data_IF_472358366363
#
_entry.id   IF_472358366363
#
_cell.length_a   1.000
_cell.length_b   1.000
_cell.length_c   1.000
_cell.angle_alpha   90.00
_cell.angle_beta   90.00
_cell.angle_gamma   90.00
#
_symmetry.space_group_name_H-M   'P 1'
#
loop_
_entity.id
_entity.type
_entity.pdbx_description
1 polymer ?
#
# COMPACT_ATOMS: atom_id res chain seq x y z
N UNK A 1 3.58 0.35 -17.87
CA UNK A 1 2.23 0.40 -16.76
C UNK A 1 1.04 -0.67 -17.47
N UNK A 2 1.28 -2.07 -17.20
CA UNK A 2 0.21 -2.96 -16.77
C UNK A 2 -1.53 -2.36 -16.43
N UNK A 3 -2.56 -3.02 -17.16
CA UNK A 3 -4.03 -2.96 -17.31
C UNK A 3 -4.76 -3.94 -17.31
N UNK A 4 -5.70 -4.60 -16.18
CA UNK A 4 -6.09 -5.58 -15.99
C UNK A 4 -7.59 -5.24 -15.80
N UNK A 5 -8.59 -6.41 -16.28
CA UNK A 5 -9.71 -5.76 -15.80
C UNK A 5 -10.20 -7.19 -14.81
N UNK A 6 -10.16 -7.12 -13.57
CA UNK A 6 -10.27 -8.22 -12.48
C UNK A 6 -11.77 -8.73 -12.34
N UNK A 7 -12.88 -7.54 -12.74
CA UNK A 7 -14.49 -8.14 -12.29
C UNK A 7 -14.83 -7.21 -14.01
N UNK A 8 -16.16 -7.28 -14.11
CA UNK A 8 -17.06 -6.86 -15.06
C UNK A 8 -16.56 -4.51 -15.07
N UNK A 9 -16.56 -4.36 -13.42
CA UNK A 9 -16.73 -3.03 -13.38
C UNK A 9 -14.98 -2.38 -12.40
N UNK A 10 -14.27 -3.36 -12.54
CA UNK A 10 -13.05 -3.45 -12.13
C UNK A 10 -11.91 -3.31 -12.99
N UNK A 11 -10.91 -2.02 -12.45
CA UNK A 11 -9.93 -2.39 -13.33
C UNK A 11 -8.54 -2.17 -12.60
N UNK A 12 -7.41 -2.65 -12.45
CA UNK A 12 -6.31 -2.81 -11.84
C UNK A 12 -5.27 -2.43 -12.84
N UNK A 13 -4.36 -1.35 -12.71
CA UNK A 13 -3.39 -0.59 -13.27
C UNK A 13 -1.77 -0.58 -12.33
N UNK A 14 -1.17 -1.65 -12.76
CA UNK A 14 0.37 -1.81 -12.17
C UNK A 14 1.27 -1.28 -12.89
N UNK A 15 2.21 -0.32 -11.98
CA UNK A 15 2.74 0.43 -13.01
C UNK A 15 4.84 -0.62 -13.14
N UNK A 16 4.89 0.31 -14.50
CA UNK A 16 6.23 -0.25 -15.25
C UNK A 16 7.10 0.49 -14.74
N UNK A 17 6.84 1.51 -14.09
CA UNK A 17 8.02 2.60 -13.38
C UNK A 17 8.41 2.84 -12.47
N UNK A 18 7.40 2.42 -11.11
CA UNK A 18 7.78 2.28 -9.80
C UNK A 18 7.44 1.15 -9.29
N UNK A 19 8.50 0.20 -9.06
CA UNK A 19 8.07 -1.00 -7.77
C UNK A 19 6.63 -1.49 -7.77
N UNK A 20 6.40 -1.65 -9.07
CA UNK A 20 4.84 -2.23 -9.39
C UNK A 20 3.61 -1.97 -8.50
N UNK A 21 3.61 -0.32 -8.25
CA UNK A 21 2.85 0.09 -7.15
C UNK A 21 1.31 0.01 -8.29
N UNK A 22 0.22 -0.67 -7.43
CA UNK A 22 -0.83 -0.72 -8.04
C UNK A 22 -2.11 0.55 -7.97
N UNK A 23 -3.07 0.89 -8.89
CA UNK A 23 -4.53 2.05 -8.52
C UNK A 23 -5.09 0.89 -8.90
N UNK A 24 -6.39 1.33 -8.55
CA UNK A 24 -7.38 0.94 -8.83
C UNK A 24 -8.56 2.08 -9.54
N UNK A 25 -9.37 1.32 -10.03
CA UNK A 25 -10.79 1.94 -11.24
C UNK A 25 -11.91 0.94 -11.30
N UNK A 26 -12.95 1.26 -10.37
CA UNK A 26 -14.09 1.33 -10.11
C UNK A 26 -15.05 1.40 -10.59
N UNK A 27 -16.18 1.47 -11.84
CA UNK A 27 -17.22 1.69 -12.54
C UNK A 27 -18.54 1.79 -11.35
N UNK A 28 -19.33 2.54 -11.46
CA UNK A 28 -20.62 2.20 -11.18
C UNK A 28 -21.42 2.98 -11.49
N UNK A 29 -22.71 2.49 -12.06
CA UNK A 29 -23.78 3.45 -12.19
C UNK A 29 -23.91 4.62 -12.26
N UNK A 30 -23.39 5.11 -11.26
CA UNK A 30 -23.59 6.70 -10.98
C UNK A 30 -21.54 7.85 -11.07
N UNK A 31 -20.92 7.26 -11.30
CA UNK A 31 -19.73 7.28 -12.19
C UNK A 31 -18.43 6.41 -11.85
N UNK A 32 -17.26 7.43 -11.48
CA UNK A 32 -16.01 5.90 -11.12
C UNK A 32 -15.61 6.58 -10.21
N UNK A 33 -14.87 5.88 -8.97
CA UNK A 33 -13.82 6.03 -7.85
C UNK A 33 -13.02 4.89 -8.34
N UNK A 34 -11.79 5.92 -7.97
CA UNK A 34 -10.48 5.62 -8.28
C UNK A 34 -9.68 5.01 -6.76
N UNK A 35 -9.23 4.22 -6.96
CA UNK A 35 -8.14 3.67 -5.84
C UNK A 35 -6.81 3.92 -5.71
N UNK A 36 -6.13 5.03 -5.23
CA UNK A 36 -4.44 4.98 -5.29
C UNK A 36 -4.80 6.50 -6.74
N UNK A 37 -3.21 6.48 -6.60
CA UNK A 37 -3.18 7.39 -8.11
C UNK A 37 -1.88 7.35 -9.09
N UNK A 38 -1.23 6.34 -8.38
CA UNK A 38 0.78 6.74 -8.93
C UNK A 38 1.29 7.88 -9.07
N UNK A 39 2.52 6.98 -8.98
CA UNK A 39 3.62 8.43 -8.54
C UNK A 39 3.94 9.20 -9.72
N UNK A 40 3.80 8.13 -10.95
CA UNK A 40 4.81 9.27 -12.11
C UNK A 40 3.47 9.75 -13.07
N UNK A 41 3.90 11.30 -13.63
CA UNK A 41 2.79 11.68 -14.28
C UNK A 41 2.24 11.23 -15.59
N UNK A 42 3.20 10.46 -16.09
CA UNK A 42 2.98 9.83 -17.32
C UNK A 42 2.11 8.49 -17.08
N UNK A 43 2.09 7.77 -16.19
CA UNK A 43 1.15 7.01 -15.84
C UNK A 43 -0.13 6.99 -15.21
N UNK A 44 0.27 8.06 -14.34
CA UNK A 44 -1.35 8.65 -13.51
C UNK A 44 -2.32 9.60 -14.60
N UNK A 45 -1.37 10.00 -15.86
CA UNK A 45 -2.33 10.60 -16.88
C UNK A 45 -3.42 9.82 -17.69
N UNK A 46 -2.35 8.41 -17.83
CA UNK A 46 -2.95 7.37 -18.34
C UNK A 46 -4.57 6.89 -17.62
N UNK A 47 -4.41 6.64 -16.12
CA UNK A 47 -5.36 6.30 -15.49
C UNK A 47 -6.47 6.99 -15.23
N UNK A 48 -5.38 8.57 -14.84
CA UNK A 48 -7.20 9.49 -15.11
C UNK A 48 -8.12 9.49 -16.66
N UNK A 49 -7.30 9.87 -17.45
CA UNK A 49 -7.57 9.66 -18.77
C UNK A 49 -8.68 8.56 -19.14
N UNK A 50 -8.35 7.22 -18.58
CA UNK A 50 -9.18 5.75 -18.78
C UNK A 50 -10.37 6.09 -17.19
N UNK A 51 -10.05 6.16 -16.65
CA UNK A 51 -11.45 5.99 -15.50
C UNK A 51 -12.22 7.52 -15.50
N UNK A 52 -11.72 8.77 -16.42
CA UNK A 52 -12.65 9.92 -16.75
C UNK A 52 -13.23 9.26 -17.81
N UNK A 53 -12.92 8.47 -18.81
CA UNK A 53 -13.89 8.14 -20.11
C UNK A 53 -15.37 6.75 -19.44
N UNK A 54 -14.80 5.91 -18.49
CA UNK A 54 -15.89 5.10 -18.08
C UNK A 54 -17.08 5.21 -17.90
N UNK A 55 -17.40 6.45 -17.37
CA UNK A 55 -18.99 6.97 -17.61
C UNK A 55 -18.94 8.40 -17.57
N UNK A 56 -20.26 8.90 -17.96
CA UNK A 56 -20.46 10.17 -18.84
C UNK A 56 -20.48 11.57 -17.24
N UNK A 57 -20.73 11.22 -16.36
CA UNK A 57 -20.54 11.56 -14.89
C UNK A 57 -18.75 11.80 -14.52
N UNK A 58 -17.88 10.77 -15.47
CA UNK A 58 -16.36 10.88 -14.85
C UNK A 58 -16.13 10.46 -13.59
N UNK A 59 -14.91 10.79 -13.10
CA UNK A 59 -14.35 10.46 -11.47
C UNK A 59 -14.96 10.76 -10.34
N UNK A 60 -15.90 10.98 -9.63
CA UNK A 60 -16.81 11.61 -8.56
C UNK A 60 -15.69 10.87 -7.45
N UNK A 61 -15.08 10.31 -6.71
CA UNK A 61 -14.58 9.97 -5.52
C UNK A 61 -12.72 9.63 -6.30
N UNK A 62 -11.81 9.66 -5.27
CA UNK A 62 -10.34 8.94 -5.35
C UNK A 62 -10.31 9.16 -4.03
N UNK A 63 -10.03 7.11 -3.61
CA UNK A 63 -9.67 7.09 -2.43
C UNK A 63 -8.48 6.89 -2.19
N UNK A 64 -7.67 7.78 -1.15
CA UNK A 64 -6.20 7.73 -0.98
C UNK A 64 -5.99 6.30 -0.01
N UNK A 65 -5.30 5.29 -0.21
CA UNK A 65 -5.22 4.44 0.92
C UNK A 65 -4.33 4.97 1.95
N UNK A 66 -2.98 5.22 1.81
CA UNK A 66 -2.26 5.80 2.98
C UNK A 66 -1.57 7.02 2.33
N UNK A 67 -0.72 8.07 2.98
CA UNK A 67 -0.05 9.33 2.57
C UNK A 67 1.52 9.06 1.43
N UNK A 68 1.69 7.33 1.54
CA UNK A 68 3.21 7.41 0.46
C UNK A 68 2.91 7.97 -1.09
N UNK A 69 4.01 8.27 -1.35
CA UNK A 69 4.23 9.22 -2.55
C UNK A 69 4.13 8.10 -3.28
N UNK A 70 4.17 7.23 -3.86
CA UNK A 70 3.52 6.20 -5.06
C UNK A 70 2.11 6.20 -4.88
N UNK A 71 1.47 6.26 -3.98
CA UNK A 71 -0.05 5.94 -3.92
C UNK A 71 -0.93 7.45 -3.55
N UNK A 72 -0.29 8.14 -3.74
CA UNK A 72 -0.98 10.14 -3.80
C UNK A 72 -0.31 11.02 -4.54
N UNK A 73 0.77 11.30 -5.71
CA UNK A 73 1.19 11.66 -6.04
C UNK A 73 0.35 12.36 -7.45
N UNK A 74 -0.33 11.45 -7.98
CA UNK A 74 -0.85 11.35 -9.04
C UNK A 74 -2.65 12.43 -8.67
N UNK A 75 -2.74 12.75 -7.54
CA UNK A 75 -4.17 13.01 -7.34
C UNK A 75 -4.15 13.98 -7.35
N UNK A 76 -3.07 14.94 -7.92
CA UNK A 76 -3.37 16.10 -8.56
C UNK A 76 -4.45 16.41 -10.00
N UNK A 77 -4.26 15.20 -10.74
CA UNK A 77 -5.04 15.25 -12.14
C UNK A 77 -6.58 15.03 -11.95
N UNK A 78 -7.06 14.96 -10.92
CA UNK A 78 -8.47 14.30 -10.24
C UNK A 78 -8.98 15.68 -10.15
N UNK A 79 -8.91 16.52 -10.78
CA UNK A 79 -9.47 18.26 -9.80
C UNK A 79 -11.16 17.79 -9.78
N UNK A 80 -11.77 17.11 -10.49
CA UNK A 80 -13.46 17.60 -10.36
C UNK A 80 -14.02 16.37 -9.41
N UNK A 81 -12.91 15.50 -8.80
CA UNK A 81 -13.63 14.31 -7.68
C UNK A 81 -12.73 14.64 -6.69
N UNK A 82 -14.01 14.28 -5.15
CA UNK A 82 -13.84 14.55 -3.75
C UNK A 82 -12.18 13.59 -3.17
N UNK A 83 -11.53 13.75 -2.73
CA UNK A 83 -10.47 12.91 -2.14
C UNK A 83 -11.69 12.44 -0.67
N UNK A 84 -11.25 10.80 -0.85
CA UNK A 84 -11.27 10.03 0.72
C UNK A 84 -10.58 9.80 1.08
N UNK A 85 -9.60 9.86 2.37
CA UNK A 85 -8.89 9.41 3.00
C UNK A 85 -9.29 9.04 4.71
N UNK A 86 -8.49 8.60 5.13
CA UNK A 86 -8.10 8.17 6.91
C UNK A 86 -7.69 9.28 7.24
N UNK A 87 -7.93 10.36 8.40
CA UNK A 87 -7.55 11.38 8.64
C UNK A 87 -6.17 11.42 9.29
N UNK A 88 -5.67 10.24 9.31
CA UNK A 88 -4.38 10.44 9.87
C UNK A 88 -3.20 10.30 8.37
N UNK A 89 -3.87 10.32 7.53
CA UNK A 89 -3.75 10.35 6.02
C UNK A 89 -3.24 11.75 5.56
N UNK A 90 -4.26 12.40 5.95
CA UNK A 90 -4.66 13.92 5.94
C UNK A 90 -3.13 14.36 6.61
N UNK A 91 -3.35 14.35 7.92
CA UNK A 91 -2.56 14.72 8.91
C UNK A 91 -0.95 14.40 8.27
N UNK A 92 -0.65 13.24 7.92
CA UNK A 92 0.77 12.67 7.67
C UNK A 92 1.16 13.15 6.02
N UNK A 93 -0.26 13.66 5.30
CA UNK A 93 0.39 14.76 3.91
C UNK A 93 0.82 16.26 4.09
N UNK A 94 -0.17 16.55 5.16
CA UNK A 94 0.39 17.84 5.80
C UNK A 94 1.72 18.37 6.19
N UNK A 95 1.97 17.02 7.36
CA UNK A 95 3.04 17.32 7.84
C UNK A 95 4.55 17.09 7.13
N UNK A 96 4.90 15.98 6.29
CA UNK A 96 5.82 15.60 5.36
C UNK A 96 5.79 15.35 3.89
N UNK A 97 4.35 16.03 3.76
CA UNK A 97 4.35 15.51 1.85
C UNK A 97 5.12 16.76 1.44
N UNK A 98 4.90 17.88 1.63
CA UNK A 98 5.55 18.88 0.57
C UNK A 98 7.38 18.81 0.73
N UNK A 99 7.49 18.39 1.87
CA UNK A 99 9.27 18.24 2.00
C UNK A 99 9.73 17.49 1.18
N UNK A 100 8.83 15.95 1.26
CA UNK A 100 9.30 14.77 0.85
C UNK A 100 9.02 14.99 -0.71
N UNK A 101 7.83 15.76 -1.29
CA UNK A 101 7.63 15.86 -2.15
C UNK A 101 8.86 16.62 -2.92
N UNK A 102 9.11 17.83 -2.56
CA UNK A 102 10.65 18.89 -2.94
C UNK A 102 11.95 17.76 -3.40
N UNK A 103 11.88 17.12 -1.96
CA UNK A 103 13.33 16.23 -2.09
C UNK A 103 13.31 14.71 -3.43
N UNK A 104 12.05 14.62 -3.92
CA UNK A 104 11.67 13.40 -4.86
C UNK A 104 11.94 14.54 -6.21
N UNK A 105 11.80 15.51 -5.99
CA UNK A 105 11.35 16.76 -7.59
C UNK A 105 13.01 17.00 -7.57
N UNK A 106 13.95 17.41 -6.85
CA UNK A 106 14.88 17.28 -6.82
C UNK A 106 16.16 16.29 -7.48
N UNK A 107 15.66 15.21 -7.14
CA UNK A 107 16.13 14.15 -7.28
C UNK A 107 15.33 13.14 -9.04
N UNK A 108 14.50 13.40 -9.26
CA UNK A 108 13.40 13.14 -10.80
C UNK A 108 12.54 14.10 -11.20
N UNK A 109 13.59 14.74 -12.23
CA UNK A 109 12.38 15.35 -13.08
C UNK A 109 11.30 15.57 -13.40
N UNK A 110 10.99 14.19 -13.74
CA UNK A 110 9.61 13.90 -13.98
C UNK A 110 8.34 14.22 -13.40
N UNK A 111 8.90 14.38 -11.79
CA UNK A 111 7.85 15.01 -10.83
C UNK A 111 7.91 16.25 -10.70
N UNK A 112 8.43 16.73 -11.31
CA UNK A 112 8.01 18.98 -11.36
C UNK A 112 6.96 19.34 -11.21
N UNK A 113 6.18 18.63 -11.89
CA UNK A 113 4.56 18.83 -12.22
C UNK A 113 4.01 18.39 -10.97
N UNK A 114 3.87 17.91 -10.29
CA UNK A 114 3.39 17.13 -9.51
C UNK A 114 2.76 18.01 -8.25
N UNK A 115 1.37 18.10 -8.10
CA UNK A 115 1.37 18.84 -6.68
C UNK A 115 0.28 17.66 -6.09
N UNK A 116 0.64 18.16 -4.39
CA UNK A 116 -0.41 17.12 -3.53
C UNK A 116 -1.31 17.65 -3.47
N UNK A 117 -2.74 17.24 -3.21
CA UNK A 117 -3.60 17.58 -2.65
C UNK A 117 -4.09 16.80 -1.26
N UNK A 118 -4.56 17.89 -0.37
CA UNK A 118 -5.21 17.38 0.44
C UNK A 118 -6.56 16.47 0.58
N UNK A 119 -6.81 15.28 1.12
CA UNK A 119 -8.03 14.91 1.18
C UNK A 119 -8.97 15.93 1.88
N UNK A 120 -10.20 15.88 1.45
CA UNK A 120 -11.39 16.53 1.96
C UNK A 120 -12.51 16.00 2.59
N UNK A 121 -12.81 14.83 2.22
CA UNK A 121 -13.48 13.99 2.78
C UNK A 121 -12.76 12.93 4.40
N UNK A 122 -13.00 12.70 4.78
CA UNK A 122 -11.93 12.34 6.40
C UNK A 122 -13.00 11.51 6.95
N UNK A 123 -12.30 10.20 7.46
CA UNK A 123 -12.58 9.50 8.76
C UNK A 123 -12.13 8.64 9.51
N UNK A 124 -12.35 8.18 10.53
CA UNK A 124 -11.42 7.06 11.38
C UNK A 124 -12.33 5.93 11.75
N UNK A 125 -11.53 4.66 11.83
CA UNK A 125 -11.73 3.80 11.82
C UNK A 125 -12.62 3.04 10.60
N UNK A 126 -13.97 3.09 10.48
CA UNK A 126 -14.71 2.45 8.75
C UNK A 126 -15.31 3.83 8.66
N UNK A 127 -15.30 3.37 6.98
CA UNK A 127 -16.20 4.11 6.24
C UNK A 127 -17.17 3.53 5.14
N UNK A 128 -18.11 3.28 5.20
CA UNK A 128 -19.27 2.71 4.05
C UNK A 128 -19.66 3.68 3.09
N UNK A 129 -19.04 3.67 1.65
CA UNK A 129 -19.74 4.57 0.86
C UNK A 129 -20.34 3.77 -0.21
N UNK A 130 -21.83 3.76 -0.53
CA UNK A 130 -22.64 3.55 -1.34
C UNK A 130 -22.54 4.65 -2.83
N UNK A 131 -22.36 3.97 -3.90
CA UNK A 131 -22.31 4.22 -5.02
C UNK A 131 -22.95 4.01 -6.36
N UNK A 132 -23.71 4.39 -6.65
CA UNK A 132 -24.45 3.36 -8.07
C UNK A 132 -24.47 2.00 -7.93
N UNK A 133 -24.75 1.22 -6.98
CA UNK A 133 -25.15 0.03 -6.88
C UNK A 133 -23.76 -0.99 -6.39
N UNK A 134 -22.90 0.18 -5.91
CA UNK A 134 -21.44 -0.64 -5.28
C UNK A 134 -21.42 -0.42 -4.05
N UNK A 135 -21.15 -0.94 -3.17
CA UNK A 135 -20.66 -0.79 -1.63
C UNK A 135 -19.19 -1.08 -1.43
N UNK A 136 -18.42 0.21 -0.96
CA UNK A 136 -17.11 -0.16 -0.81
C UNK A 136 -17.29 0.43 0.80
N UNK A 137 -16.49 -0.57 1.17
CA UNK A 137 -16.13 -0.48 2.41
C UNK A 137 -14.80 0.15 3.00
N UNK A 138 -14.47 0.61 4.17
CA UNK A 138 -12.99 1.22 4.01
C UNK A 138 -12.88 1.15 5.16
N UNK A 139 -11.99 0.11 5.66
CA UNK A 139 -11.47 0.12 7.25
C UNK A 139 -10.06 0.60 7.18
N UNK A 140 -9.81 0.73 8.60
CA UNK A 140 -8.23 0.59 9.15
C UNK A 140 -7.42 -0.72 8.56
N UNK A 141 -6.40 -0.65 8.40
CA UNK A 141 -5.29 -1.91 8.50
C UNK A 141 -3.85 -1.23 8.45
N UNK A 142 -3.64 -0.62 9.69
CA UNK A 142 -2.57 -0.61 10.40
C UNK A 142 -1.29 -1.41 10.14
N UNK A 143 0.05 -0.68 10.11
CA UNK A 143 1.29 -2.05 10.25
C UNK A 143 2.30 -1.75 9.25
N UNK A 144 2.04 -1.16 8.31
CA UNK A 144 3.20 -0.59 7.09
C UNK A 144 3.28 0.88 7.20
N UNK A 145 1.93 1.71 7.23
CA UNK A 145 1.88 2.80 8.01
C UNK A 145 0.83 3.06 9.06
N UNK A 146 0.33 3.84 9.93
CA UNK A 146 -0.09 4.09 11.02
C UNK A 146 -1.47 4.77 10.53
N UNK A 147 -2.05 5.23 8.69
CA UNK A 147 -2.42 5.84 8.18
C UNK A 147 -3.25 4.49 7.15
N UNK A 148 -2.85 3.49 6.87
CA UNK A 148 -2.96 2.61 5.71
C UNK A 148 -4.66 2.07 5.85
N UNK A 149 -5.58 2.09 4.72
CA UNK A 149 -7.00 1.49 4.77
C UNK A 149 -7.16 0.84 3.54
N UNK A 150 -7.73 -0.31 3.73
CA UNK A 150 -8.48 -1.79 2.99
C UNK A 150 -9.91 -0.78 2.30
N UNK A 151 -9.97 -1.14 0.98
CA UNK A 151 -11.22 -0.65 0.44
C UNK A 151 -11.84 -2.22 -0.47
N UNK A 152 -12.81 -2.60 0.31
CA UNK A 152 -13.51 -3.73 0.22
C UNK A 152 -14.64 -3.57 -1.19
N UNK A 153 -14.79 -3.96 -2.57
CA UNK A 153 -15.62 -3.55 -3.34
C UNK A 153 -16.86 -5.10 -2.71
N UNK A 154 -17.95 -4.86 -2.16
CA UNK A 154 -18.70 -6.21 -1.88
C UNK A 154 -19.01 -6.98 -2.61
N UNK A 155 -19.95 -6.25 -3.33
CA UNK A 155 -21.06 -7.02 -4.80
C UNK A 155 -19.81 -8.09 -5.52
N UNK A 156 -18.16 -7.30 -5.62
CA UNK A 156 -17.39 -8.39 -6.62
C UNK A 156 -16.23 -8.97 -5.73
N UNK A 157 -16.72 -8.93 -4.11
CA UNK A 157 -15.67 -9.19 -3.30
C UNK A 157 -14.43 -9.19 -3.65
N UNK A 158 -13.53 -8.09 -4.65
CA UNK A 158 -12.26 -7.40 -4.34
C UNK A 158 -12.20 -6.42 -3.16
N UNK A 159 -10.67 -6.73 -3.16
CA UNK A 159 -10.53 -6.12 -1.75
C UNK A 159 -8.88 -5.20 -2.02
N UNK A 160 -8.84 -4.35 -2.63
CA UNK A 160 -7.82 -3.26 -2.32
C UNK A 160 -7.35 -3.48 -1.02
N UNK A 161 -6.32 -3.82 -1.14
CA UNK A 161 -5.57 -4.52 0.14
C UNK A 161 -4.34 -3.18 0.74
N UNK A 162 -3.59 -2.33 -0.17
CA UNK A 162 -3.16 -1.30 -0.63
C UNK A 162 -1.70 -2.09 0.18
N UNK A 163 -0.69 -1.65 0.83
CA UNK A 163 0.43 -2.02 1.18
C UNK A 163 0.57 -2.74 2.36
N UNK A 164 -0.90 -3.06 3.04
CA UNK A 164 -1.33 -3.93 4.07
C UNK A 164 -0.67 -5.32 3.48
N UNK A 165 -0.70 -5.88 1.95
CA UNK A 165 -0.90 -6.65 1.28
C UNK A 165 0.13 -6.39 0.29
N UNK A 166 1.75 -7.18 0.44
CA UNK A 166 2.92 -6.71 -0.90
C UNK A 166 3.58 -8.25 -0.86
N UNK A 167 3.96 -8.78 -1.91
CA UNK A 167 4.57 -9.68 -2.31
C UNK A 167 5.49 -10.08 -0.76
N UNK A 168 6.23 -8.83 -0.34
CA UNK A 168 7.04 -8.99 0.83
C UNK A 168 6.43 -7.58 1.89
N UNK A 169 5.84 -8.07 3.16
CA UNK A 169 5.44 -6.88 4.19
C UNK A 169 7.11 -6.13 4.23
N UNK A 170 6.59 -4.75 4.35
CA UNK A 170 7.55 -3.91 4.38
C UNK A 170 7.21 -3.05 5.61
N UNK A 171 7.54 -3.00 6.65
CA UNK A 171 7.94 -2.28 7.66
C UNK A 171 8.69 -1.05 8.25
N UNK A 172 9.57 -0.58 7.49
CA UNK A 172 10.21 0.78 7.80
C UNK A 172 8.99 1.96 8.09
N UNK A 173 8.78 2.13 9.77
CA UNK A 173 8.06 3.13 9.42
C UNK A 173 6.41 2.59 10.21
N UNK A 174 6.27 1.66 10.28
CA UNK A 174 5.38 0.92 10.29
C UNK A 174 5.43 0.12 12.17
N UNK A 175 4.64 -0.82 12.11
CA UNK A 175 4.42 -1.51 13.20
C UNK A 175 4.27 -2.83 13.38
N UNK A 176 5.15 -4.18 13.25
CA UNK A 176 5.17 -5.32 13.51
C UNK A 176 3.79 -6.09 13.63
N UNK A 177 3.42 -5.72 14.99
CA UNK A 177 2.48 -6.66 15.77
C UNK A 177 0.92 -5.92 14.84
N UNK A 178 0.68 -4.76 14.72
CA UNK A 178 -0.32 -4.09 13.83
C UNK A 178 -0.62 -4.91 12.39
N UNK A 179 0.85 -5.00 11.64
CA UNK A 179 1.11 -5.90 10.32
C UNK A 179 0.27 -6.85 10.46
N UNK A 180 0.82 -7.76 11.21
CA UNK A 180 0.60 -9.30 11.64
C UNK A 180 -1.01 -9.07 11.98
N UNK A 181 -1.65 -8.11 12.72
CA UNK A 181 -2.96 -8.35 13.21
C UNK A 181 -4.37 -7.87 12.04
N UNK A 182 -3.52 -7.39 10.96
CA UNK A 182 -4.14 -6.51 10.08
C UNK A 182 -4.49 -8.21 8.91
N UNK A 183 -3.33 -8.30 8.67
CA UNK A 183 -2.74 -10.04 7.69
C UNK A 183 -3.82 -10.74 8.41
N UNK A 184 -3.99 -10.91 9.37
CA UNK A 184 -5.26 -11.94 10.06
C UNK A 184 -6.74 -11.65 9.79
N UNK A 185 -6.80 -10.33 9.81
CA UNK A 185 -8.19 -9.93 9.64
C UNK A 185 -8.36 -10.12 8.08
N UNK A 186 -7.57 -9.88 7.33
CA UNK A 186 -8.00 -10.04 5.88
C UNK A 186 -8.31 -11.32 5.74
N UNK A 187 -7.75 -12.52 5.97
CA UNK A 187 -7.71 -13.98 6.13
C UNK A 187 -9.49 -14.05 6.48
N UNK A 188 -9.96 -13.76 7.37
CA UNK A 188 -11.43 -13.97 7.35
C UNK A 188 -12.62 -13.69 6.62
N UNK A 189 -11.85 -12.82 5.40
CA UNK A 189 -12.89 -11.89 4.63
C UNK A 189 -13.28 -13.09 3.58
N UNK A 190 -14.65 -13.30 3.00
CA UNK A 190 -14.62 -13.98 1.59
C UNK A 190 -14.31 -12.97 0.22
N UNK A 191 -13.27 -13.22 -0.28
CA UNK A 191 -12.70 -12.63 -1.30
C UNK A 191 -12.90 -13.90 -2.23
N UNK A 192 -12.58 -13.17 -3.02
CA UNK A 192 -12.33 -13.64 -4.50
C UNK A 192 -11.23 -13.16 -5.41
N UNK A 193 -10.36 -11.96 -5.14
CA UNK A 193 -9.48 -11.03 -5.15
C UNK A 193 -8.88 -10.36 -4.65
N UNK A 194 -7.59 -10.08 -4.05
CA UNK A 194 -6.81 -9.04 -3.67
C UNK A 194 -5.98 -7.97 -4.33
N UNK A 195 -6.37 -6.84 -4.58
CA UNK A 195 -5.40 -5.97 -5.30
C UNK A 195 -4.27 -5.68 -4.17
N UNK A 196 -2.82 -5.83 -4.11
CA UNK A 196 -1.86 -5.61 -3.22
C UNK A 196 -1.34 -4.31 -4.07
N UNK A 197 -0.73 -3.50 -2.67
CA UNK A 197 -0.28 -2.34 -2.70
C UNK A 197 0.72 -2.22 -3.71
N UNK A 198 1.81 -3.54 -3.80
CA UNK A 198 2.77 -3.43 -5.48
C UNK A 198 2.58 -5.51 -5.67
N UNK A 199 2.65 -5.34 -6.81
CA UNK A 199 2.88 -6.73 -7.41
C UNK A 199 1.51 -6.89 -8.18
N UNK A 200 1.71 -8.26 -8.60
CA UNK A 200 0.06 -9.09 -9.60
C UNK A 200 -1.05 -9.05 -8.51
N UNK A 201 -2.27 -8.99 -8.80
CA UNK A 201 -3.80 -8.86 -8.38
C UNK A 201 -3.63 -10.98 -7.89
N UNK A 202 -3.87 -10.71 -6.81
CA UNK A 202 -3.65 -12.37 -6.32
C UNK A 202 -5.41 -13.06 -6.56
N UNK A 203 -5.61 -14.38 -7.04
CA UNK A 203 -6.55 -14.99 -7.64
C UNK A 203 -7.50 -15.66 -6.38
N UNK A 204 -8.09 -15.81 -5.79
CA UNK A 204 -8.95 -16.82 -4.64
C UNK A 204 -8.48 -17.68 -4.04
N UNK A 205 -7.82 -18.51 -4.83
CA UNK A 205 -6.83 -19.45 -4.50
C UNK A 205 -5.30 -19.53 -4.08
N UNK A 206 -4.71 -18.25 -3.98
CA UNK A 206 -3.37 -17.74 -3.68
C UNK A 206 -3.71 -16.74 -2.42
N UNK A 207 -5.11 -16.50 -2.06
CA UNK A 207 -5.25 -15.43 -0.65
C UNK A 207 -4.54 -16.36 0.44
N UNK A 208 -5.26 -17.17 0.83
CA UNK A 208 -4.69 -18.10 2.20
C UNK A 208 -3.24 -17.86 2.14
N UNK A 209 -2.85 -18.79 1.30
CA UNK A 209 -1.15 -19.19 1.51
C UNK A 209 -0.52 -17.76 1.17
N UNK A 210 -0.71 -16.61 0.37
CA UNK A 210 -0.23 -15.20 0.41
C UNK A 210 -0.01 -14.54 1.99
N UNK A 211 -1.18 -14.73 2.18
CA UNK A 211 -1.18 -14.28 3.79
C UNK A 211 -0.56 -14.74 5.17
N UNK A 212 -1.01 -16.44 4.95
CA UNK A 212 -0.13 -16.94 5.48
C UNK A 212 1.14 -16.68 5.41
N UNK A 213 1.71 -17.28 4.28
CA UNK A 213 3.17 -16.67 3.89
C UNK A 213 3.98 -15.25 4.37
N UNK A 214 2.95 -14.35 4.56
CA UNK A 214 3.56 -13.18 4.99
C UNK A 214 3.34 -13.11 6.40
N UNK A 215 2.51 -13.65 7.54
CA UNK A 215 2.61 -13.70 8.56
C UNK A 215 4.02 -14.53 8.97
N UNK A 216 3.99 -15.72 8.04
CA UNK A 216 5.51 -16.10 8.63
C UNK A 216 6.56 -16.00 8.49
N UNK A 217 6.55 -14.98 7.29
CA UNK A 217 8.13 -14.35 7.03
C UNK A 217 7.94 -13.28 8.27
N UNK A 218 6.92 -12.50 8.91
CA UNK A 218 7.05 -11.08 9.69
C UNK A 218 7.91 -11.73 11.20
N UNK A 219 7.51 -13.35 11.23
CA UNK A 219 7.41 -14.09 12.54
C UNK A 219 8.97 -14.52 12.54
N UNK A 220 9.75 -14.96 11.12
CA UNK A 220 11.06 -15.59 11.20
C UNK A 220 12.00 -14.23 11.06
N UNK A 221 11.26 -13.02 10.56
CA UNK A 221 12.35 -11.99 10.76
C UNK A 221 12.63 -11.24 12.11
N UNK A 222 11.25 -11.36 13.00
CA UNK A 222 11.19 -10.96 14.36
C UNK A 222 12.45 -11.96 14.85
N UNK A 223 12.02 -13.12 14.55
CA UNK A 223 13.09 -14.12 15.85
C UNK A 223 14.74 -14.11 15.42
N UNK A 224 14.62 -14.12 13.91
CA UNK A 224 15.93 -13.68 13.72
C UNK A 224 16.90 -12.74 13.76
N UNK A 225 16.39 -11.10 13.91
CA UNK A 225 16.66 -10.12 14.84
C UNK A 225 16.74 -10.16 16.14
N UNK A 226 15.96 -10.70 16.88
CA UNK A 226 15.77 -10.82 18.33
C UNK A 226 17.29 -11.44 19.07
N UNK A 227 17.47 -13.20 17.92
CA UNK A 227 18.41 -13.73 18.25
C UNK A 227 19.65 -13.13 18.02
N UNK A 228 19.38 -12.11 17.41
CA UNK A 228 21.07 -11.76 16.75
C UNK A 228 21.25 -10.48 17.31
N UNK A 229 20.36 -9.66 18.17
CA UNK A 229 20.56 -8.47 19.01
C UNK A 229 20.95 -9.18 20.33
N UNK A 230 19.89 -10.28 20.81
CA UNK A 230 20.91 -11.03 22.02
C UNK A 230 21.96 -11.73 21.98
N UNK A 231 22.55 -12.32 20.92
CA UNK A 231 24.35 -12.69 20.63
C UNK A 231 25.15 -11.37 20.39
N UNK A 232 24.75 -10.32 20.66
CA UNK A 232 25.49 -8.96 20.31
C UNK A 232 26.58 -8.65 18.97
N UNK A 233 25.59 -9.41 17.82
CA UNK A 233 25.84 -9.13 17.19
C UNK A 233 25.90 -7.97 15.81
N UNK A 234 26.66 -7.52 15.34
CA UNK A 234 26.99 -6.37 14.87
C UNK A 234 25.79 -5.73 13.88
N UNK A 235 24.89 -4.75 13.41
CA UNK A 235 23.85 -4.68 12.56
C UNK A 235 24.57 -4.62 11.23
N UNK A 236 25.55 -4.64 10.72
CA UNK A 236 25.95 -4.69 9.24
C UNK A 236 25.89 -6.77 9.00
N UNK A 237 26.05 -7.27 9.91
CA UNK A 237 25.72 -8.39 9.87
C UNK A 237 24.78 -8.84 9.47
N UNK A 238 23.34 -8.40 9.48
CA UNK A 238 21.69 -8.38 8.72
C UNK A 238 21.98 -8.67 7.30
N UNK A 239 23.43 -7.54 7.12
CA UNK A 239 23.15 -7.42 5.34
C UNK A 239 23.12 -8.77 4.59
N UNK A 240 23.71 -9.27 5.20
CA UNK A 240 24.23 -10.77 4.24
C UNK A 240 22.84 -11.58 4.44
N UNK A 241 21.70 -11.54 5.26
CA UNK A 241 20.39 -12.88 5.64
C UNK A 241 19.88 -12.43 3.77
N UNK A 242 19.67 -13.50 3.44
CA UNK A 242 18.82 -13.75 2.68
C UNK A 242 17.46 -14.02 2.80
N UNK A 243 16.61 -13.31 1.93
CA UNK A 243 15.09 -13.22 2.31
C UNK A 243 14.35 -14.65 1.87
N UNK A 244 15.39 -15.57 0.99
CA UNK A 244 14.60 -16.56 0.73
C UNK A 244 15.00 -17.55 1.73
N UNK A 245 15.83 -17.64 2.91
CA UNK A 245 16.04 -18.29 4.40
C UNK A 245 14.63 -17.86 5.24
N UNK A 246 14.19 -16.63 4.97
CA UNK A 246 12.74 -15.93 5.25
C UNK A 246 11.57 -16.42 4.85
N UNK A 247 11.57 -17.56 3.90
CA UNK A 247 10.45 -18.83 3.03
C UNK A 247 10.02 -16.83 2.17
N UNK A 248 10.57 -16.16 1.76
CA UNK A 248 10.03 -14.71 0.46
C UNK A 248 10.79 -15.36 -0.87
N UNK A 249 10.42 -15.22 -1.77
CA UNK A 249 11.45 -15.61 -3.15
C UNK A 249 12.05 -13.98 -3.89
N UNK A 250 13.42 -14.07 -3.60
CA UNK A 250 14.01 -12.61 -4.53
C UNK A 250 13.95 -12.35 -5.30
N UNK A 251 12.73 -13.11 -6.19
CA UNK A 251 12.66 -12.86 -7.96
C UNK A 251 11.25 -11.90 -7.93
N UNK A 252 10.51 -11.76 -6.57
CA UNK A 252 9.50 -10.90 -6.97
C UNK A 252 9.78 -9.33 -6.77
N UNK A 253 8.19 -8.53 -7.15
CA UNK A 253 8.70 -6.65 -7.75
C UNK A 253 10.40 -6.69 -8.63
N UNK A 254 10.61 -7.56 -9.29
CA UNK A 254 11.99 -7.28 -9.78
C UNK A 254 13.32 -7.34 -9.31
N UNK A 255 13.04 -7.93 -8.37
CA UNK A 255 14.23 -8.59 -7.18
C UNK A 255 13.98 -6.69 -6.34
N UNK A 256 13.58 -6.12 -6.17
CA UNK A 256 13.16 -5.22 -5.03
C UNK A 256 12.86 -5.66 -3.31
N UNK A 257 12.59 -6.68 -3.85
CA UNK A 257 12.47 -7.41 -2.13
C UNK A 257 13.72 -7.61 -1.74
N UNK A 258 14.50 -8.07 -2.10
CA UNK A 258 16.02 -8.50 -1.45
C UNK A 258 16.17 -7.17 -1.05
N UNK A 259 15.86 -5.91 -1.48
CA UNK A 259 15.86 -4.27 -0.47
C UNK A 259 15.18 -4.18 0.24
N UNK A 260 14.07 -4.54 0.44
CA UNK A 260 12.83 -4.19 1.15
C UNK A 260 13.53 -5.02 2.55
N UNK A 261 13.58 -6.53 2.15
CA UNK A 261 13.98 -7.36 2.87
C UNK A 261 15.05 -6.86 4.24
N UNK A 262 15.94 -6.38 3.62
CA UNK A 262 17.00 -6.08 4.02
C UNK A 262 16.61 -4.62 4.91
N UNK A 263 15.96 -3.72 4.72
CA UNK A 263 15.21 -2.12 5.14
C UNK A 263 14.65 -2.88 6.43
N UNK A 264 14.13 -3.66 6.01
CA UNK A 264 12.95 -4.09 7.24
C UNK A 264 13.76 -5.30 8.39
N UNK A 265 14.96 -6.09 8.19
CA UNK A 265 15.57 -6.66 9.26
C UNK A 265 16.70 -5.40 10.05
N UNK A 266 17.34 -4.39 9.60
CA UNK A 266 17.78 -3.40 10.25
C UNK A 266 16.91 -2.02 10.71
N UNK A 267 15.57 -1.76 9.99
CA UNK A 267 14.57 -1.38 11.42
C UNK A 267 14.39 -1.65 12.15
N UNK A 268 14.40 -3.24 12.59
CA UNK A 268 13.23 -3.89 13.46
C UNK A 268 14.94 -4.24 14.70
N UNK A 269 15.92 -4.33 14.10
CA UNK A 269 17.38 -4.12 15.07
C UNK A 269 17.36 -3.01 15.65
N UNK A 270 17.58 -2.05 14.59
CA UNK A 270 17.56 -1.01 15.75
C UNK A 270 16.11 -0.41 16.39
N UNK A 271 15.08 -1.04 16.20
CA UNK A 271 14.01 -0.64 17.47
C UNK A 271 14.52 -1.07 18.53
N UNK A 272 14.37 -3.04 18.42
CA UNK A 272 14.95 -3.61 19.40
C UNK A 272 16.43 -3.21 20.49
N UNK A 273 17.13 -2.43 19.63
CA UNK A 273 18.41 -2.14 20.22
C UNK A 273 18.01 -1.17 21.61
N UNK A 274 16.93 -0.29 20.97
CA UNK A 274 16.27 1.17 21.64
C UNK A 274 15.39 0.80 22.51
N UNK A 275 14.67 -0.26 22.59
CA UNK A 275 14.22 -0.99 23.48
C UNK A 275 14.39 -1.22 24.48
N UNK A 276 15.75 -1.93 24.37
CA UNK A 276 16.56 -3.14 25.47
C UNK A 276 17.55 -1.67 25.95
N UNK A 277 18.04 -0.86 25.04
CA UNK A 277 18.65 0.57 26.42
C UNK A 277 17.74 1.32 27.21
N UNK A 278 16.24 1.58 26.45
CA UNK A 278 15.32 2.07 27.41
C UNK A 278 15.32 1.35 28.69
N UNK A 279 14.77 -0.06 28.41
CA UNK A 279 14.85 -0.80 29.99
C UNK A 279 15.81 -0.78 30.44
N UNK A 280 16.89 -0.31 30.44
CA UNK A 280 18.19 -0.61 31.49
C UNK A 280 18.66 0.43 32.15
N UNK A 281 17.96 1.54 31.74
CA UNK A 281 17.93 2.68 32.41
C UNK A 281 16.98 3.14 33.22
#
# INVERSE_FOLDING_TARGET
MLRERVSDDIYVFTSGLYAQVTAGVIRTREGVVVVDTLPFPRESRQLAAFAQRLHPRGVRYVILTHSHADHVYGSYLFTGAELIAHQRCREMIQRYGEAALAEAKAQTAELAEVRLRLPTLLFEGELTLRLGGKTLHLAQSPGHSPDVITVHVKEEKVLFASDTVMPVPYLVGGNLAEMRHSLRALRNLPLENIVQGHGPVLLRGEIAETLDSSILYLDKIEQLVQEHVAAGKPRSSLAQVDIETCGKSRVLLGGLVQRLHQANLLYLYDAMVAEKAAQAA
#
